data_IF_959731423603
#
_entry.id   IF_959731423603
#
_cell.length_a   1.000
_cell.length_b   1.000
_cell.length_c   1.000
_cell.angle_alpha   90.00
_cell.angle_beta   90.00
_cell.angle_gamma   90.00
#
_symmetry.space_group_name_H-M   'P 1'
#
loop_
_entity.id
_entity.type
_entity.pdbx_description
1 polymer ?
#
# COMPACT_ATOMS: atom_id res chain seq x y z
N UNK A 1 -32.15 -3.72 -14.14
CA UNK A 1 -32.04 -2.84 -13.00
C UNK A 1 -30.85 -2.46 -12.74
N UNK A 2 -30.94 -1.07 -12.12
CA UNK A 2 -29.60 -0.81 -11.76
C UNK A 2 -29.74 -0.35 -10.03
N UNK A 3 -28.78 -0.88 -9.41
CA UNK A 3 -28.62 -0.69 -8.38
C UNK A 3 -28.86 0.12 -7.88
N UNK A 4 -29.42 0.83 -6.35
CA UNK A 4 -29.97 1.99 -5.92
C UNK A 4 -28.60 2.71 -5.01
N UNK A 5 -28.25 3.76 -5.16
CA UNK A 5 -26.97 4.17 -4.18
C UNK A 5 -26.40 3.89 -2.90
N UNK A 6 -27.81 3.15 -2.00
CA UNK A 6 -27.62 2.29 -0.39
C UNK A 6 -26.76 0.81 -1.11
N UNK A 7 -27.55 0.37 -2.30
CA UNK A 7 -26.83 -1.01 -2.18
C UNK A 7 -25.16 -0.50 -2.94
N UNK A 8 -24.88 0.45 -3.74
CA UNK A 8 -23.53 0.71 -4.25
C UNK A 8 -22.90 1.17 -2.94
N UNK A 9 -23.34 1.75 -2.37
CA UNK A 9 -22.61 2.59 -0.98
C UNK A 9 -22.25 1.34 -0.30
N UNK A 10 -22.80 0.60 0.14
CA UNK A 10 -23.01 -1.00 0.55
C UNK A 10 -21.62 -1.80 -0.04
N UNK A 11 -21.71 -2.04 -1.06
CA UNK A 11 -20.32 -2.43 -2.04
C UNK A 11 -19.36 -1.91 -1.71
N UNK A 12 -19.12 -0.27 -1.45
CA UNK A 12 -18.15 -0.06 -1.47
C UNK A 12 -17.14 -0.10 0.02
N UNK A 13 -18.44 -0.02 1.08
CA UNK A 13 -18.26 -0.30 2.20
C UNK A 13 -17.28 -1.50 2.64
N UNK A 14 -18.05 -2.93 1.59
CA UNK A 14 -17.22 -3.91 1.65
C UNK A 14 -16.08 -4.18 1.25
N UNK A 15 -15.65 -3.20 0.26
CA UNK A 15 -14.49 -3.34 -0.63
C UNK A 15 -13.95 -2.65 0.25
N UNK A 16 -13.80 -1.27 0.85
CA UNK A 16 -13.02 -0.52 1.95
C UNK A 16 -12.05 -1.83 3.32
N UNK A 17 -13.42 -2.81 3.34
CA UNK A 17 -13.12 -3.95 4.97
C UNK A 17 -12.16 -4.45 4.53
N UNK A 18 -12.27 -4.71 3.22
CA UNK A 18 -11.24 -5.63 2.20
C UNK A 18 -9.86 -5.23 1.99
N UNK A 19 -9.50 -3.81 1.65
CA UNK A 19 -8.80 -2.87 1.44
C UNK A 19 -7.92 -2.77 2.78
N UNK A 20 -8.50 -2.33 3.89
CA UNK A 20 -8.34 -1.91 5.34
C UNK A 20 -7.14 -3.67 5.82
N UNK A 21 -8.36 -4.43 5.63
CA UNK A 21 -7.42 -5.70 5.89
C UNK A 21 -5.96 -6.15 5.43
N UNK A 22 -5.80 -5.77 3.73
CA UNK A 22 -4.90 -5.74 3.27
C UNK A 22 -3.29 -4.93 3.69
N UNK A 23 -4.01 -3.70 3.45
CA UNK A 23 -3.48 -2.45 4.41
C UNK A 23 -2.47 -3.11 5.56
N UNK A 24 -3.13 -3.72 6.53
CA UNK A 24 -2.61 -3.74 7.71
C UNK A 24 -1.75 -5.51 7.21
N UNK A 25 -1.84 -6.24 6.61
CA UNK A 25 -1.43 -7.19 6.09
C UNK A 25 -0.26 -7.10 5.88
N UNK A 26 -0.26 -6.07 4.84
CA UNK A 26 1.35 -5.47 4.13
C UNK A 26 1.89 -4.23 5.36
N UNK A 27 1.16 -4.01 5.94
CA UNK A 27 1.88 -3.17 7.24
C UNK A 27 2.98 -4.17 7.79
N UNK A 28 2.04 -5.41 8.62
CA UNK A 28 2.84 -6.19 9.41
C UNK A 28 3.99 -6.61 8.91
N UNK A 29 4.04 -7.28 7.69
CA UNK A 29 4.95 -7.73 6.75
C UNK A 29 6.32 -6.59 6.91
N UNK A 30 5.61 -5.42 6.64
CA UNK A 30 6.79 -4.20 5.96
C UNK A 30 7.71 -4.50 7.29
N UNK A 31 6.91 -4.45 8.91
CA UNK A 31 7.44 -4.32 9.76
C UNK A 31 8.35 -5.27 10.02
N UNK A 32 8.33 -6.61 9.80
CA UNK A 32 9.05 -7.47 9.31
C UNK A 32 10.58 -7.41 8.70
N UNK A 33 10.08 -6.73 7.53
CA UNK A 33 11.42 -6.32 6.81
C UNK A 33 11.88 -5.34 7.49
N UNK A 34 11.54 -4.43 7.94
CA UNK A 34 12.20 -3.51 8.60
C UNK A 34 12.91 -4.04 9.97
N UNK A 35 12.84 -5.03 10.67
CA UNK A 35 13.72 -5.73 11.64
C UNK A 35 14.74 -6.84 10.38
N UNK A 36 14.65 -7.14 9.73
CA UNK A 36 15.55 -8.14 9.10
C UNK A 36 16.99 -6.53 8.08
N UNK A 37 16.30 -5.74 8.00
CA UNK A 37 16.47 -4.65 7.77
C UNK A 37 18.10 -4.44 8.79
N UNK A 38 17.28 -3.67 9.85
CA UNK A 38 18.24 -3.55 11.29
C UNK A 38 18.77 -4.41 11.52
N UNK A 39 18.70 -6.17 11.43
CA UNK A 39 19.67 -7.08 11.94
C UNK A 39 20.80 -7.25 11.10
N UNK A 40 20.65 -6.66 9.69
CA UNK A 40 21.68 -7.36 8.58
C UNK A 40 22.14 -5.75 8.57
N UNK A 41 22.11 -4.70 9.07
CA UNK A 41 22.82 -3.32 9.20
C UNK A 41 22.40 -2.56 7.92
N UNK A 42 21.24 -3.07 7.47
CA UNK A 42 20.78 -2.39 5.87
C UNK A 42 20.09 -0.86 6.44
N UNK A 43 20.09 -0.29 5.58
CA UNK A 43 18.63 1.25 5.60
C UNK A 43 17.56 0.70 5.58
N UNK A 44 16.90 1.62 6.39
CA UNK A 44 15.39 1.27 5.81
C UNK A 44 14.73 2.00 4.52
N UNK A 45 15.29 3.25 4.72
CA UNK A 45 15.23 3.55 3.04
C UNK A 45 15.67 3.10 1.97
N UNK A 46 14.96 2.85 1.21
CA UNK A 46 15.42 1.73 0.19
C UNK A 46 14.61 2.14 -1.51
N UNK A 47 15.46 2.90 -2.18
CA UNK A 47 14.51 4.21 -3.07
C UNK A 47 14.25 3.10 -4.62
N UNK A 48 15.12 2.20 -4.64
CA UNK A 48 15.31 1.28 -5.54
C UNK A 48 13.94 0.29 -5.46
N UNK A 49 13.73 -0.08 -4.26
CA UNK A 49 12.56 -1.01 -4.03
C UNK A 49 11.75 -0.16 -4.34
N UNK A 50 11.24 1.38 -3.98
CA UNK A 50 10.25 2.33 -3.93
C UNK A 50 9.43 1.96 -5.48
N UNK A 51 10.88 2.63 -6.01
CA UNK A 51 10.61 2.53 -7.91
C UNK A 51 10.05 1.18 -8.46
N UNK A 52 11.00 0.22 -8.46
CA UNK A 52 10.40 -1.30 -8.41
C UNK A 52 8.99 -1.32 -8.34
N UNK A 53 8.35 -1.17 -7.39
CA UNK A 53 7.02 -1.48 -6.39
C UNK A 53 6.02 -0.16 -7.71
N UNK A 54 6.86 0.95 -7.57
CA UNK A 54 5.90 1.89 -8.61
C UNK A 54 5.66 1.69 -9.92
N UNK A 55 6.91 0.98 -10.62
CA UNK A 55 6.79 0.81 -12.38
C UNK A 55 6.02 -0.66 -12.22
N UNK A 56 6.22 -1.59 -11.46
CA UNK A 56 5.19 -2.87 -11.04
C UNK A 56 3.91 -2.53 -11.42
N UNK A 57 3.14 -1.43 -10.39
CA UNK A 57 2.04 -1.60 -10.12
C UNK A 57 1.55 -0.89 -11.19
N UNK A 58 1.80 0.87 -12.01
CA UNK A 58 1.35 1.47 -12.84
C UNK A 58 1.81 0.32 -13.83
N UNK A 59 2.29 -0.61 -13.98
CA UNK A 59 1.78 -1.48 -15.48
C UNK A 59 1.08 -2.37 -15.31
N UNK A 60 0.33 -2.59 -14.33
CA UNK A 60 -0.89 -2.90 -14.11
C UNK A 60 -2.09 -2.18 -13.66
N UNK A 61 -2.62 -0.99 -13.93
CA UNK A 61 -2.90 -0.42 -13.57
C UNK A 61 -3.98 -0.27 -15.10
N UNK A 62 -5.73 -0.35 -14.45
CA UNK A 62 -6.43 -0.52 -15.66
C UNK A 62 -7.75 0.44 -15.18
N UNK A 63 -8.29 0.89 -16.20
CA UNK A 63 -9.35 1.77 -16.06
C UNK A 63 -10.58 1.01 -15.47
N UNK A 64 -11.13 1.87 -14.12
CA UNK A 64 -11.02 3.45 -14.05
C UNK A 64 -9.79 3.45 -12.84
N UNK A 65 -8.99 2.85 -12.97
CA UNK A 65 -7.58 2.81 -11.85
C UNK A 65 -6.18 3.29 -12.76
N UNK A 66 -6.26 4.19 -13.27
CA UNK A 66 -5.26 4.75 -14.07
C UNK A 66 -3.84 4.69 -13.33
N UNK A 67 -2.69 5.17 -14.33
CA UNK A 67 -1.69 5.22 -13.60
C UNK A 67 -1.43 5.75 -12.74
N UNK A 68 -1.47 7.32 -12.74
CA UNK A 68 -1.82 8.22 -12.31
C UNK A 68 -2.12 8.20 -10.73
N UNK A 69 -3.59 7.77 -10.89
CA UNK A 69 -4.47 7.63 -9.66
C UNK A 69 -3.46 6.24 -8.79
N UNK A 70 -3.09 5.20 -9.19
CA UNK A 70 -2.54 4.27 -8.63
C UNK A 70 -0.81 5.32 -8.19
N UNK A 71 -0.33 6.11 -8.55
CA UNK A 71 0.93 6.30 -8.26
C UNK A 71 0.35 7.03 -7.11
N UNK A 72 -0.45 8.07 -7.11
CA UNK A 72 -0.83 8.91 -5.53
C UNK A 72 -0.88 7.92 -4.85
N UNK A 73 -1.93 7.10 -4.87
CA UNK A 73 -2.54 5.84 -3.66
C UNK A 73 -1.36 5.27 -2.73
N UNK A 74 -0.41 4.99 -4.06
CA UNK A 74 0.89 3.92 -3.81
C UNK A 74 1.99 4.63 -2.67
N UNK A 75 2.12 6.04 -3.25
CA UNK A 75 2.88 7.09 -2.52
C UNK A 75 2.75 7.46 -1.25
N UNK A 76 1.04 7.37 -1.06
CA UNK A 76 0.80 7.24 0.25
C UNK A 76 1.21 6.15 1.32
N UNK A 77 0.54 5.23 0.64
CA UNK A 77 1.24 3.49 1.54
C UNK A 77 2.36 3.52 1.46
N UNK A 78 3.37 3.79 0.56
CA UNK A 78 4.86 3.74 0.91
C UNK A 78 5.55 4.31 1.92
N UNK A 79 4.91 6.09 1.49
CA UNK A 79 5.50 6.83 2.90
C UNK A 79 4.94 6.38 4.22
N UNK A 80 3.77 5.81 4.15
CA UNK A 80 3.26 5.46 5.64
C UNK A 80 3.93 4.63 6.62
N UNK A 81 4.34 3.32 5.12
CA UNK A 81 5.33 1.98 5.60
C UNK A 81 6.21 2.25 5.68
N UNK A 82 7.44 3.29 5.14
CA UNK A 82 8.65 3.68 5.33
C UNK A 82 8.48 4.36 7.29
N UNK A 83 7.65 5.22 7.36
CA UNK A 83 7.16 6.16 8.37
C UNK A 83 7.20 4.63 9.84
N UNK A 84 6.45 3.92 9.46
CA UNK A 84 6.11 2.79 10.75
C UNK A 84 7.27 2.63 10.80
N UNK A 85 8.24 1.84 9.77
CA UNK A 85 9.35 1.09 9.70
C UNK A 85 10.41 1.38 10.74
N UNK A 86 10.60 3.38 10.12
CA UNK A 86 11.29 4.31 11.37
C UNK A 86 10.90 4.17 12.37
N UNK A 87 9.91 4.36 12.71
CA UNK A 87 9.35 4.27 14.23
C UNK A 87 9.42 3.29 14.90
N UNK A 88 9.21 2.42 14.41
CA UNK A 88 9.70 0.52 15.26
C UNK A 88 10.82 0.20 15.59
N UNK A 89 12.16 1.33 15.30
CA UNK A 89 13.38 1.06 15.81
C UNK A 89 13.49 1.42 16.91
N UNK A 90 12.66 1.77 17.77
CA UNK A 90 12.62 2.46 19.24
C UNK A 90 12.14 1.50 20.45
#
# INVERSE_FOLDING_TARGET
>A
DQPNLSELRDEIDRLDDQLLDLLGERLAIALRVGEAKRAGGLPIYDPERERSIFLRLCQRARDPLTPDVVRRIFERIIDETRWAEQRAKR
#
